data_IF_349435643256
#
_entry.id   IF_349435643256
#
_cell.length_a   1.000
_cell.length_b   1.000
_cell.length_c   1.000
_cell.angle_alpha   90.00
_cell.angle_beta   90.00
_cell.angle_gamma   90.00
#
_symmetry.space_group_name_H-M   'P 1'
#
loop_
_entity.id
_entity.type
_entity.pdbx_description
1 polymer ?
#
# COMPACT_ATOMS: atom_id res chain seq x y z
N UNK A 1 3.50 -2.16 -1.00
CA UNK A 1 2.79 -1.53 -1.45
C UNK A 1 1.85 -0.80 -0.33
N UNK A 2 1.50 0.47 -1.03
CA UNK A 2 0.57 1.26 0.12
C UNK A 2 -0.41 2.37 -0.67
N UNK A 3 -0.88 2.85 0.15
CA UNK A 3 -1.95 4.05 -0.14
C UNK A 3 -1.19 5.11 -0.28
N UNK A 4 -1.88 6.27 -0.87
CA UNK A 4 -1.78 7.62 -0.73
C UNK A 4 -3.18 8.15 -0.15
N UNK A 5 -3.37 9.27 -1.21
CA UNK A 5 -4.52 10.05 -0.75
C UNK A 5 -5.75 9.17 -1.34
N UNK A 6 -6.46 8.32 -0.52
CA UNK A 6 -7.29 7.62 -0.85
C UNK A 6 -8.18 7.95 -1.20
N UNK A 7 -9.51 7.42 -1.78
CA UNK A 7 -10.83 8.30 -2.16
C UNK A 7 -11.68 6.48 -2.34
N UNK A 8 -13.27 7.22 -2.53
CA UNK A 8 -13.87 5.93 -2.39
C UNK A 8 -14.08 5.40 -3.62
N UNK A 9 -13.32 5.37 -4.64
CA UNK A 9 -13.13 4.37 -5.50
C UNK A 9 -11.44 3.62 -5.46
N UNK A 10 -10.99 3.81 -4.37
CA UNK A 10 -10.02 3.33 -4.12
C UNK A 10 -10.13 1.31 -3.80
N UNK A 11 -11.04 1.11 -3.17
CA UNK A 11 -11.72 0.36 -2.44
C UNK A 11 -12.18 -0.52 -3.54
N UNK A 12 -12.50 -0.53 -4.79
CA UNK A 12 -13.44 -0.69 -5.95
C UNK A 12 -12.51 -0.88 -7.04
N UNK A 13 -11.45 0.32 -7.13
CA UNK A 13 -10.44 0.07 -8.43
C UNK A 13 -9.41 -0.46 -8.25
N UNK A 14 -8.29 0.56 -7.56
CA UNK A 14 -7.13 0.17 -7.46
C UNK A 14 -6.27 -0.92 -6.39
N UNK A 15 -7.14 -0.69 -5.36
CA UNK A 15 -7.01 -2.02 -4.40
C UNK A 15 -7.20 -3.55 -5.09
N UNK A 16 -8.33 -3.76 -5.11
CA UNK A 16 -8.48 -4.94 -6.04
C UNK A 16 -7.43 -5.47 -6.70
N UNK A 17 -7.51 -4.54 -8.10
CA UNK A 17 -6.42 -4.90 -9.27
C UNK A 17 -4.93 -5.61 -8.42
N UNK A 18 -4.77 -4.06 -7.90
CA UNK A 18 -3.16 -4.18 -6.71
C UNK A 18 -3.15 -5.91 -6.04
N UNK A 19 -4.80 -5.93 -5.59
CA UNK A 19 -4.84 -7.77 -4.58
C UNK A 19 -4.56 -8.80 -5.83
N UNK A 20 -5.14 -8.38 -6.92
CA UNK A 20 -5.04 -9.59 -8.17
C UNK A 20 -3.47 -9.51 -8.25
N UNK A 21 -2.99 -8.37 -8.80
CA UNK A 21 -1.34 -8.83 -9.11
C UNK A 21 -0.15 -8.90 -7.61
N UNK A 22 -0.75 -8.80 -6.61
CA UNK A 22 -0.75 -9.45 -5.44
C UNK A 22 -0.33 -11.03 -5.11
N UNK A 23 -1.70 -11.59 -5.71
CA UNK A 23 -1.81 -12.97 -5.77
C UNK A 23 -1.13 -13.61 -7.13
N UNK A 24 -0.65 -13.05 -7.99
CA UNK A 24 0.65 -13.61 -9.54
C UNK A 24 1.56 -13.25 -8.99
N UNK A 25 2.16 -12.28 -8.23
CA UNK A 25 3.15 -12.36 -7.78
C UNK A 25 3.68 -13.91 -6.66
N UNK A 26 2.80 -13.71 -5.35
CA UNK A 26 2.80 -14.97 -4.69
C UNK A 26 2.85 -16.33 -5.62
N UNK A 27 2.14 -16.54 -6.51
CA UNK A 27 2.32 -17.62 -7.51
C UNK A 27 3.38 -18.18 -8.31
N UNK A 28 4.30 -16.86 -8.72
CA UNK A 28 5.08 -16.58 -9.11
C UNK A 28 7.12 -16.95 -8.20
N UNK A 29 6.12 -17.22 -6.89
CA UNK A 29 7.11 -17.06 -5.46
C UNK A 29 7.89 -16.06 -5.38
N UNK A 30 7.72 -14.97 -5.71
CA UNK A 30 7.98 -13.86 -4.93
C UNK A 30 7.16 -13.46 -3.64
N UNK A 31 8.35 -11.96 -2.72
CA UNK A 31 7.37 -11.66 -2.19
C UNK A 31 6.96 -10.18 -2.21
N UNK A 32 5.91 -10.56 -1.43
CA UNK A 32 4.79 -9.10 -1.62
C UNK A 32 4.73 -8.57 -0.31
N UNK A 33 4.60 -7.07 -0.12
CA UNK A 33 4.40 -6.80 1.31
C UNK A 33 3.22 -5.51 1.38
N UNK A 34 1.86 -5.40 2.21
CA UNK A 34 1.63 -4.16 2.47
C UNK A 34 1.16 -4.03 3.95
N UNK A 35 1.17 -2.88 4.43
CA UNK A 35 1.76 -2.19 5.61
C UNK A 35 0.41 -1.77 6.36
N UNK A 36 0.78 -0.17 6.66
CA UNK A 36 -0.06 1.11 7.03
C UNK A 36 -1.16 0.96 8.51
N UNK A 37 -0.38 0.76 9.56
CA UNK A 37 -1.18 -0.06 10.45
C UNK A 37 -2.32 0.80 10.67
N UNK A 38 -2.50 2.44 10.72
CA UNK A 38 -3.70 3.04 10.55
C UNK A 38 -4.53 2.74 9.60
N UNK A 39 -4.08 2.11 8.53
CA UNK A 39 -5.13 2.25 7.22
C UNK A 39 -5.81 1.07 7.12
N UNK A 40 -5.10 -0.31 8.05
CA UNK A 40 -5.85 -1.62 8.28
C UNK A 40 -6.54 -2.00 9.41
N UNK A 41 -5.80 -1.26 10.55
CA UNK A 41 -6.74 -1.27 12.29
C UNK A 41 -7.77 -1.77 12.10
N UNK A 42 -8.79 -0.96 12.06
CA UNK A 42 -10.15 -1.66 11.51
C UNK A 42 -10.73 -2.59 10.92
N UNK A 43 -9.80 -2.66 9.72
CA UNK A 43 -10.33 -4.61 9.39
C UNK A 43 -9.21 -5.75 9.69
N UNK A 44 -8.53 -5.93 11.00
CA UNK A 44 -8.02 -6.98 11.17
C UNK A 44 -8.51 -7.93 11.51
N UNK A 45 -9.67 -7.73 12.01
CA UNK A 45 -10.52 -9.32 12.18
C UNK A 45 -10.37 -10.01 10.85
N UNK A 46 -10.23 -9.28 9.54
CA UNK A 46 -10.09 -9.97 8.33
C UNK A 46 -9.08 -10.37 8.12
N UNK A 47 -7.76 -9.75 8.60
CA UNK A 47 -6.52 -10.26 7.81
C UNK A 47 -6.21 -11.55 8.99
N UNK A 48 -6.12 -11.51 10.31
CA UNK A 48 -5.85 -12.44 10.93
C UNK A 48 -6.50 -13.98 10.48
N UNK A 49 -7.61 -14.38 10.00
CA UNK A 49 -8.21 -15.27 9.39
C UNK A 49 -7.38 -16.18 8.43
N UNK A 50 -6.63 -15.26 7.85
CA UNK A 50 -5.44 -15.38 6.92
C UNK A 50 -3.83 -15.77 7.03
N UNK A 51 -3.85 -15.91 7.90
CA UNK A 51 -2.80 -15.94 8.87
C UNK A 51 -2.39 -17.54 8.48
N UNK A 52 -1.01 -17.81 8.33
CA UNK A 52 -0.66 -19.16 7.71
C UNK A 52 -1.11 -20.00 8.86
N UNK A 53 -0.74 -19.88 10.20
CA UNK A 53 -0.69 -20.27 11.62
C UNK A 53 -1.07 -18.91 12.87
N UNK A 54 -1.34 -20.06 13.77
CA UNK A 54 -1.58 -19.36 14.82
C UNK A 54 -0.37 -17.77 15.09
N UNK A 55 0.85 -18.71 15.68
CA UNK A 55 1.88 -17.60 15.61
C UNK A 55 1.92 -16.35 15.02
N UNK A 56 1.72 -16.93 13.05
CA UNK A 56 1.33 -15.26 12.42
C UNK A 56 0.31 -14.54 12.80
N UNK A 57 -0.48 -14.83 12.93
CA UNK A 57 -1.86 -14.52 13.45
C UNK A 57 -1.98 -13.46 15.05
N UNK A 58 -1.25 -14.35 15.76
CA UNK A 58 -0.89 -13.28 16.91
C UNK A 58 0.02 -12.23 16.90
N UNK A 59 1.43 -12.84 15.96
CA UNK A 59 2.15 -11.85 16.04
C UNK A 59 1.42 -10.28 15.08
N UNK A 60 0.67 -10.79 14.29
CA UNK A 60 -0.27 -9.80 13.80
C UNK A 60 -0.83 -8.88 14.88
N UNK A 61 -1.50 -9.10 15.59
CA UNK A 61 -2.16 -8.52 16.44
C UNK A 61 -1.47 -7.84 17.45
N UNK A 62 -0.05 -8.22 17.82
CA UNK A 62 1.29 -7.77 18.80
C UNK A 62 1.47 -6.08 17.87
N UNK A 63 1.48 -6.00 16.87
CA UNK A 63 2.21 -5.35 15.70
C UNK A 63 0.83 -4.01 16.03
N UNK A 64 -0.66 -4.66 16.26
CA UNK A 64 -1.61 -3.55 16.20
C UNK A 64 -1.71 -2.88 17.71
N UNK A 65 -1.53 -4.03 18.43
CA UNK A 65 -1.17 -3.36 20.23
C UNK A 65 -0.07 -2.51 20.71
N UNK A 66 0.99 -2.48 19.88
CA UNK A 66 1.97 -1.88 19.87
C UNK A 66 1.80 0.08 19.38
N UNK A 67 1.23 -0.18 18.02
CA UNK A 67 0.68 1.01 17.29
C UNK A 67 -0.04 1.77 18.04
N UNK A 68 -1.19 0.99 18.32
CA UNK A 68 -1.98 1.59 18.98
C UNK A 68 -1.89 2.15 20.66
N UNK A 69 -0.64 1.36 21.48
CA UNK A 69 0.33 2.48 22.87
C UNK A 69 1.20 3.31 21.72
N UNK A 70 1.87 2.88 20.80
CA UNK A 70 2.64 4.71 20.48
C UNK A 70 1.61 5.79 20.69
N UNK A 71 0.47 5.27 19.55
CA UNK A 71 -0.59 6.94 19.76
C UNK A 71 -0.78 7.31 21.02
N UNK A 72 -0.95 6.64 21.58
CA UNK A 72 -1.64 6.80 22.89
C UNK A 72 -0.10 7.63 24.04
N UNK A 73 1.14 6.97 23.85
CA UNK A 73 1.73 7.15 24.47
C UNK A 73 2.28 9.01 23.91
N UNK A 74 1.64 8.97 22.58
CA UNK A 74 2.72 10.08 21.80
C UNK A 74 1.46 11.22 22.19
N UNK A 75 0.14 11.19 22.40
CA UNK A 75 -0.89 11.85 23.12
C UNK A 75 -1.99 12.03 21.97
N UNK A 76 -1.31 11.14 20.84
CA UNK A 76 -2.51 11.55 19.52
C UNK A 76 -3.20 9.89 19.40
N UNK A 77 -4.18 10.21 18.44
CA UNK A 77 -5.34 9.03 17.69
C UNK A 77 -5.28 8.55 16.26
N UNK A 78 -5.85 7.66 15.79
CA UNK A 78 -6.73 7.56 14.77
C UNK A 78 -7.68 8.27 14.16
N UNK A 79 -7.96 9.73 14.63
CA UNK A 79 -9.43 10.18 14.81
C UNK A 79 -9.31 11.24 13.29
N UNK A 80 -7.96 11.24 13.25
CA UNK A 80 -7.72 12.05 11.97
C UNK A 80 -7.60 11.09 10.76
N UNK A 81 -7.92 9.68 10.80
CA UNK A 81 -8.31 9.04 9.68
C UNK A 81 -9.65 8.73 9.66
N UNK A 82 -10.54 8.96 8.57
CA UNK A 82 -9.98 9.62 7.10
C UNK A 82 -9.07 10.69 7.24
N UNK A 83 -8.25 10.44 6.75
CA UNK A 83 -7.81 12.43 6.28
C UNK A 83 -8.96 13.39 5.85
N UNK A 84 -8.89 14.78 6.19
CA UNK A 84 -9.54 15.39 5.60
C UNK A 84 -9.47 15.63 3.61
N UNK A 85 -7.96 15.10 3.32
CA UNK A 85 -7.88 14.90 2.05
C UNK A 85 -9.03 13.39 1.52
N UNK A 86 -9.13 12.53 2.09
CA UNK A 86 -9.96 11.22 2.37
C UNK A 86 -11.95 11.61 2.35
N UNK A 87 -12.04 12.42 2.91
CA UNK A 87 -13.10 12.51 3.34
C UNK A 87 -13.97 13.77 2.54
N UNK A 88 -13.11 14.31 1.62
CA UNK A 88 -13.43 15.26 0.50
C UNK A 88 -13.34 14.00 -1.02
N UNK A 89 -12.53 13.05 -0.63
CA UNK A 89 -12.47 11.97 -1.66
C UNK A 89 -13.89 11.01 -1.86
N UNK A 90 -14.51 11.25 -0.67
CA UNK A 90 -15.73 10.62 -0.52
C UNK A 90 -15.96 9.21 0.35
N UNK A 91 -14.75 8.93 1.31
CA UNK A 91 -14.78 8.00 2.64
C UNK A 91 -15.14 8.82 3.54
N UNK A 92 -16.72 8.32 4.02
CA UNK A 92 -16.97 8.63 5.22
C UNK A 92 -16.55 8.08 6.72
N UNK A 93 -16.37 6.86 6.54
CA UNK A 93 -15.84 5.82 7.75
C UNK A 93 -14.94 5.10 7.74
N UNK A 94 -14.21 4.74 8.82
CA UNK A 94 -12.90 4.86 8.91
C UNK A 94 -12.51 2.89 8.74
N UNK A 95 -13.89 2.14 9.05
CA UNK A 95 -14.65 0.74 8.33
C UNK A 95 -14.49 0.60 7.21
N UNK A 96 -14.95 1.34 6.80
CA UNK A 96 -15.03 1.06 5.25
C UNK A 96 -13.68 1.58 4.27
N UNK A 97 -13.11 2.53 4.85
CA UNK A 97 -11.70 2.71 4.52
C UNK A 97 -10.67 1.48 4.49
N UNK A 98 -10.74 1.16 5.82
CA UNK A 98 -10.07 0.08 6.21
C UNK A 98 -10.18 -1.37 5.33
N UNK A 99 -11.55 -2.29 5.18
CA UNK A 99 -11.86 -2.47 3.82
C UNK A 99 -11.68 -2.41 2.52
N UNK A 100 -11.58 -1.62 2.00
CA UNK A 100 -11.06 -1.10 0.73
C UNK A 100 -9.34 -0.76 0.58
N UNK A 101 -8.41 -0.82 2.30
CA UNK A 101 -7.23 -0.74 1.96
C UNK A 101 -6.55 -2.03 2.21
N UNK A 102 -7.35 -3.07 2.75
CA UNK A 102 -7.14 -4.52 2.82
C UNK A 102 -7.13 -5.16 1.66
N UNK A 103 -8.06 -4.48 0.42
CA UNK A 103 -8.22 -5.63 -0.31
C UNK A 103 -7.04 -5.64 -1.46
N UNK A 104 -5.53 -4.79 -1.30
CA UNK A 104 -4.35 -4.12 -1.38
C UNK A 104 -3.79 -5.72 -1.45
N UNK A 105 -3.91 -6.71 -0.34
CA UNK A 105 -3.53 -7.91 0.63
C UNK A 105 -4.01 -9.03 -0.36
N UNK A 106 -5.05 -9.28 -1.65
CA UNK A 106 -5.33 -10.02 -1.88
C UNK A 106 -6.32 -11.37 -1.24
N UNK A 107 -5.94 -12.22 -1.90
CA UNK A 107 -6.44 -13.49 -1.25
C UNK A 107 -5.23 -14.39 -1.02
N UNK A 108 -4.00 -14.57 -0.89
CA UNK A 108 -2.93 -15.18 -0.46
C UNK A 108 -3.34 -15.40 1.84
N UNK A 109 -2.31 -16.00 1.71
CA UNK A 109 -1.83 -16.81 3.16
C UNK A 109 -1.16 -15.89 3.23
N UNK A 110 -1.12 -14.82 4.57
CA UNK A 110 -0.24 -14.09 5.15
C UNK A 110 1.06 -15.11 5.51
N UNK A 111 2.41 -15.30 5.57
CA UNK A 111 3.14 -16.33 5.92
C UNK A 111 3.73 -15.56 6.85
N UNK A 112 4.31 -14.24 7.23
CA UNK A 112 5.39 -13.35 8.02
C UNK A 112 4.68 -12.21 8.36
N UNK A 113 4.95 -11.63 9.75
CA UNK A 113 4.68 -10.42 10.33
C UNK A 113 6.03 -9.97 10.45
N UNK A 114 6.15 -8.87 10.25
CA UNK A 114 7.28 -7.50 10.32
C UNK A 114 7.40 -6.49 11.03
N UNK A 115 7.93 -6.56 12.53
CA UNK A 115 7.57 -5.33 12.81
C UNK A 115 8.65 -4.13 11.79
N UNK A 116 8.78 -2.69 12.78
CA UNK A 116 8.92 -1.52 11.60
C UNK A 116 10.53 -1.79 10.93
N UNK A 117 10.83 -1.94 9.99
CA UNK A 117 12.27 -2.18 9.88
C UNK A 117 12.74 -3.61 9.46
N UNK A 118 12.28 -4.99 9.84
CA UNK A 118 12.63 -5.87 9.78
C UNK A 118 12.78 -6.30 8.83
N UNK A 119 13.60 -7.73 8.05
CA UNK A 119 13.31 -7.75 6.54
C UNK A 119 12.86 -9.72 6.84
N UNK A 120 12.28 -9.92 5.89
CA UNK A 120 11.40 -11.19 5.95
C UNK A 120 12.58 -12.46 6.20
N UNK A 121 12.20 -13.41 6.19
CA UNK A 121 12.28 -14.44 6.05
C UNK A 121 12.11 -15.62 5.45
N UNK A 122 10.67 -15.23 5.01
CA UNK A 122 9.63 -16.18 4.07
C UNK A 122 9.26 -15.42 2.89
N UNK A 123 8.95 -16.28 2.11
CA UNK A 123 8.33 -15.40 0.24
C UNK A 123 7.19 -15.88 0.75
N UNK A 124 6.24 -15.24 -0.14
CA UNK A 124 4.82 -15.07 0.27
C UNK A 124 4.37 -13.72 0.42
N UNK A 125 2.87 -13.35 0.82
CA UNK A 125 2.79 -12.49 1.52
C UNK A 125 2.54 -12.04 2.74
N UNK A 126 3.53 -11.00 2.92
CA UNK A 126 4.06 -10.29 3.99
C UNK A 126 3.23 -9.29 4.75
N UNK A 127 2.88 -9.35 5.85
CA UNK A 127 2.19 -7.99 6.33
C UNK A 127 3.84 -7.21 7.01
N UNK A 128 3.91 -6.17 6.66
CA UNK A 128 5.19 -4.98 7.31
C UNK A 128 4.54 -3.97 7.97
N UNK A 129 4.33 -3.83 9.47
CA UNK A 129 4.12 -2.73 10.29
C UNK A 129 4.77 -1.56 9.98
N UNK A 130 4.19 -0.46 9.50
CA UNK A 130 4.46 0.87 9.22
C UNK A 130 3.53 1.96 9.93
N UNK A 131 3.65 3.06 10.18
CA UNK A 131 3.26 4.19 9.50
C UNK A 131 2.46 4.50 8.48
N UNK A 132 1.49 5.03 8.42
CA UNK A 132 0.73 4.84 7.18
C UNK A 132 1.50 6.40 6.06
N UNK A 133 1.98 7.28 6.67
CA UNK A 133 2.76 8.57 6.30
C UNK A 133 3.53 8.06 5.09
N UNK A 134 3.55 8.45 4.00
CA UNK A 134 3.76 7.60 2.67
C UNK A 134 5.01 7.93 2.50
N UNK A 135 6.38 8.72 2.99
CA UNK A 135 7.60 8.87 3.10
C UNK A 135 7.98 7.97 3.86
N UNK A 136 7.31 7.92 5.04
CA UNK A 136 8.00 6.86 6.09
C UNK A 136 7.58 5.80 6.14
N UNK A 137 6.16 5.14 5.68
CA UNK A 137 5.88 3.70 4.93
C UNK A 137 6.67 3.42 3.93
N UNK A 138 7.13 4.41 2.97
CA UNK A 138 7.72 4.07 1.89
C UNK A 138 9.19 3.78 2.05
N UNK A 139 10.04 4.35 3.17
CA UNK A 139 11.77 4.54 3.93
C UNK A 139 11.46 2.75 4.43
N UNK A 140 10.58 2.62 5.18
CA UNK A 140 10.50 1.03 5.84
C UNK A 140 10.59 0.11 4.96
N UNK A 141 9.23 0.31 3.81
CA UNK A 141 9.03 -1.36 3.25
C UNK A 141 10.39 -1.31 2.54
N UNK A 142 11.62 -0.12 2.15
CA UNK A 142 12.50 0.00 1.71
C UNK A 142 13.43 -0.74 2.76
N UNK A 143 13.63 -0.22 3.78
CA UNK A 143 14.35 -1.03 4.80
C UNK A 143 14.22 -2.63 5.07
N UNK A 144 13.04 -3.20 4.75
CA UNK A 144 12.10 -4.34 4.54
C UNK A 144 12.93 -5.21 3.62
N UNK A 145 13.11 -4.26 2.34
CA UNK A 145 14.30 -5.10 1.17
C UNK A 145 13.47 -5.15 0.02
N UNK A 146 12.35 -3.93 -0.17
CA UNK A 146 11.27 -4.36 -1.04
C UNK A 146 12.11 -3.41 -2.71
N UNK A 147 11.69 -4.02 -4.09
CA UNK A 147 12.87 -3.52 -5.26
C UNK A 147 12.07 -2.74 -5.90
N UNK A 148 10.77 -2.73 -5.89
CA UNK A 148 9.49 -2.21 -6.45
C UNK A 148 8.34 -1.90 -5.73
N UNK A 149 8.03 -0.26 -5.61
CA UNK A 149 6.85 -0.03 -4.55
C UNK A 149 5.52 0.19 -6.03
N UNK A 150 4.37 -0.31 -5.39
CA UNK A 150 2.94 0.20 -5.80
C UNK A 150 2.30 0.77 -4.96
N UNK A 151 2.00 2.11 -5.33
CA UNK A 151 1.31 3.21 -4.66
C UNK A 151 -0.20 3.91 -5.14
N UNK A 152 -1.21 3.09 -4.76
CA UNK A 152 -2.40 3.80 -5.14
C UNK A 152 -3.01 5.13 -4.57
N UNK A 153 -3.73 5.82 -5.43
CA UNK A 153 -4.06 7.20 -5.44
C UNK A 153 -5.26 7.90 -5.63
N UNK A 154 -5.89 8.35 -5.11
CA UNK A 154 -7.45 9.15 -5.81
C UNK A 154 -6.91 10.75 -6.09
N UNK A 155 -5.18 11.26 -5.89
CA UNK A 155 -4.77 12.75 -5.63
C UNK A 155 -3.74 12.55 -6.43
N UNK A 156 -3.45 13.60 -7.69
CA UNK A 156 -2.14 13.95 -7.84
C UNK A 156 -1.14 14.67 -6.89
N UNK A 157 -0.30 13.55 -6.41
CA UNK A 157 0.89 13.00 -5.51
C UNK A 157 2.27 13.26 -6.16
N UNK A 158 2.90 14.02 -5.81
CA UNK A 158 4.36 14.27 -6.36
C UNK A 158 5.29 12.69 -5.92
N UNK A 159 4.30 12.15 -4.84
CA UNK A 159 5.24 11.16 -3.95
C UNK A 159 6.10 10.18 -5.28
N UNK A 160 7.71 9.34 -4.54
CA UNK A 160 8.55 9.44 -5.30
C UNK A 160 9.42 8.79 -4.36
N UNK A 161 10.83 7.57 -4.40
CA UNK A 161 11.70 7.38 -3.94
C UNK A 161 12.60 7.20 -4.80
N UNK A 162 13.97 7.53 -4.72
CA UNK A 162 15.06 7.19 -5.39
C UNK A 162 15.60 5.61 -5.33
N UNK A 163 15.14 5.21 -3.93
CA UNK A 163 15.73 4.10 -3.63
C UNK A 163 15.11 3.10 -4.20
N UNK A 164 13.66 2.99 -5.35
CA UNK A 164 13.30 2.15 -5.80
C UNK A 164 12.10 2.88 -6.84
N UNK A 165 11.94 2.11 -8.05
CA UNK A 165 11.11 2.89 -8.59
C UNK A 165 9.70 2.72 -8.18
N UNK A 166 9.08 3.52 -8.40
CA UNK A 166 7.29 3.78 -7.50
C UNK A 166 6.15 3.45 -8.91
N UNK A 167 5.89 2.94 -9.09
CA UNK A 167 4.37 2.66 -9.71
C UNK A 167 3.38 3.15 -9.45
N UNK A 168 3.00 4.63 -9.57
CA UNK A 168 1.43 5.40 -9.32
C UNK A 168 0.04 4.67 -10.13
N UNK A 169 -0.59 4.64 -9.24
CA UNK A 169 -2.16 3.97 -9.80
C UNK A 169 -3.24 5.11 -9.65
N UNK A 170 -3.95 5.51 -10.57
CA UNK A 170 -5.25 6.11 -10.35
C UNK A 170 -6.05 5.40 -10.38
N UNK A 171 -6.75 5.75 -9.57
CA UNK A 171 -8.25 4.87 -8.97
C UNK A 171 -9.47 5.63 -9.51
N UNK A 172 -9.38 6.66 -10.73
CA UNK A 172 -10.30 7.35 -11.64
C UNK A 172 -9.46 7.69 -13.20
N UNK A 173 -10.27 7.04 -14.19
CA UNK A 173 -9.94 7.68 -15.37
C UNK A 173 -9.55 9.38 -15.67
N UNK A 174 -10.73 10.31 -14.65
CA UNK A 174 -10.26 11.73 -15.01
C UNK A 174 -9.08 11.82 -13.91
N UNK A 175 -8.76 11.16 -13.01
CA UNK A 175 -7.31 11.66 -12.24
C UNK A 175 -6.10 11.24 -13.25
N UNK A 176 -6.39 10.04 -13.82
CA UNK A 176 -5.14 9.37 -14.83
C UNK A 176 -4.80 10.38 -15.72
N UNK A 177 -5.97 10.55 -16.15
CA UNK A 177 -6.08 12.18 -17.51
C UNK A 177 -5.71 13.40 -17.13
N UNK A 178 -6.00 13.93 -15.60
CA UNK A 178 -5.55 15.19 -15.06
C UNK A 178 -3.84 15.00 -15.00
N UNK A 179 -3.40 14.03 -14.62
CA UNK A 179 -1.68 14.23 -13.70
C UNK A 179 -1.29 13.01 -15.17
N UNK A 180 -1.37 13.25 -16.26
CA UNK A 180 -1.02 12.13 -17.04
C UNK A 180 0.58 12.10 -17.41
N UNK A 181 1.39 12.86 -16.76
CA UNK A 181 2.57 13.07 -16.54
C UNK A 181 2.78 12.52 -15.20
N UNK A 182 1.79 11.65 -13.96
CA UNK A 182 2.12 11.32 -12.73
C UNK A 182 1.78 9.69 -12.60
N UNK A 183 0.49 9.56 -13.75
CA UNK A 183 0.11 8.43 -13.25
C UNK A 183 0.27 6.97 -14.03
N UNK A 184 1.11 6.09 -13.84
CA UNK A 184 1.87 5.19 -14.28
C UNK A 184 0.52 4.10 -15.42
N UNK A 185 -0.77 4.37 -14.52
CA UNK A 185 -1.29 2.83 -14.47
C UNK A 185 -2.70 3.41 -14.14
N UNK A 186 -3.80 3.55 -15.23
CA UNK A 186 -4.95 4.15 -14.79
C UNK A 186 -5.90 2.75 -14.50
N UNK A 187 -6.42 2.93 -12.57
CA UNK A 187 -7.67 1.84 -12.66
C UNK A 187 -8.70 2.42 -13.04
N UNK A 188 -8.88 2.99 -12.89
CA UNK A 188 -10.52 3.80 -13.48
C UNK A 188 -11.75 3.35 -13.91
N UNK A 189 -10.88 2.64 -15.46
CA UNK A 189 -11.78 2.12 -16.49
C UNK A 189 -12.51 0.54 -16.05
N UNK A 190 -12.03 0.01 -14.61
CA UNK A 190 -12.88 -0.80 -13.54
C UNK A 190 -14.21 -0.07 -13.34
N UNK A 191 -14.01 1.04 -12.85
CA UNK A 191 -15.56 1.36 -12.29
C UNK A 191 -16.32 1.68 -13.80
N UNK A 192 -16.33 2.08 -14.98
CA UNK A 192 -16.75 2.18 -15.94
C UNK A 192 -17.12 0.80 -16.55
N UNK A 193 -16.59 -0.55 -16.37
CA UNK A 193 -16.63 -1.97 -16.95
C UNK A 193 -16.01 -2.33 -18.00
N UNK A 194 -15.16 -1.16 -18.65
CA UNK A 194 -13.97 -1.23 -19.59
C UNK A 194 -13.37 -2.34 -19.58
N UNK A 195 -12.47 -2.31 -18.12
CA UNK A 195 -11.51 -3.54 -17.96
C UNK A 195 -12.12 -4.13 -16.51
N UNK A 196 -11.39 -5.40 -16.46
CA UNK A 196 -12.16 -5.72 -15.30
C UNK A 196 -11.04 -6.05 -14.39
N UNK A 197 -11.11 -5.80 -12.79
CA UNK A 197 -10.20 -6.30 -12.18
C UNK A 197 -9.02 -7.03 -12.41
N UNK A 198 -9.30 -8.24 -13.07
CA UNK A 198 -8.28 -9.43 -13.50
C UNK A 198 -7.05 -8.68 -14.94
N UNK A 199 -7.65 -8.07 -15.49
CA UNK A 199 -7.23 -7.25 -16.52
C UNK A 199 -6.42 -6.33 -16.50
N UNK A 200 -6.79 -5.43 -15.30
CA UNK A 200 -6.02 -4.15 -14.70
C UNK A 200 -4.76 -4.72 -13.47
N UNK A 201 -5.24 -6.05 -13.09
CA UNK A 201 -4.50 -6.56 -12.56
C UNK A 201 -3.52 -7.48 -13.42
N UNK A 202 -3.73 -8.15 -14.21
CA UNK A 202 -2.66 -8.91 -15.20
C UNK A 202 -1.79 -7.51 -15.96
N UNK A 203 -2.22 -6.49 -15.94
CA UNK A 203 -1.35 -5.15 -16.98
C UNK A 203 -0.70 -4.54 -15.66
N UNK A 204 -0.79 -4.50 -14.47
CA UNK A 204 -0.05 -3.83 -13.39
C UNK A 204 1.10 -5.24 -13.07
N UNK A 205 0.81 -6.15 -13.05
CA UNK A 205 1.74 -7.06 -13.08
C UNK A 205 2.98 -7.32 -14.42
N UNK A 206 2.51 -7.16 -15.52
CA UNK A 206 3.20 -6.96 -16.52
C UNK A 206 4.00 -5.94 -16.35
N UNK A 207 3.35 -4.43 -15.93
CA UNK A 207 3.96 -3.28 -15.97
C UNK A 207 5.25 -3.31 -14.56
N UNK A 208 4.99 -4.09 -13.45
CA UNK A 208 5.81 -4.51 -12.29
C UNK A 208 7.26 -4.77 -13.19
N UNK A 209 7.14 -5.96 -14.28
CA UNK A 209 7.99 -6.64 -14.70
C UNK A 209 8.80 -5.79 -15.51
N UNK A 210 8.63 -5.04 -16.41
CA UNK A 210 8.48 -3.85 -16.50
C UNK A 210 9.80 -2.81 -16.61
N UNK A 211 9.08 -2.56 -15.82
CA UNK A 211 10.01 -1.56 -14.47
C UNK A 211 11.08 -1.93 -13.79
N UNK A 212 11.11 -3.47 -13.28
CA UNK A 212 11.98 -4.17 -12.72
C UNK A 212 13.26 -4.47 -13.61
N UNK A 213 12.51 -4.61 -14.99
CA UNK A 213 13.74 -5.22 -16.39
C UNK A 213 14.22 -3.87 -16.45
N UNK A 214 13.76 -2.23 -16.16
CA UNK A 214 14.08 -1.59 -17.06
C UNK A 214 13.99 -0.82 -17.77
N UNK A 215 12.70 -1.74 -18.44
CA UNK A 215 12.17 -1.28 -19.90
C UNK A 215 11.39 -0.41 -19.86
N UNK A 216 10.81 -0.12 -18.50
CA UNK A 216 10.05 1.31 -18.53
C UNK A 216 10.04 1.85 -17.24
N UNK A 217 10.23 3.17 -17.36
CA UNK A 217 10.59 4.13 -16.33
C UNK A 217 9.66 4.88 -15.76
N UNK A 218 9.73 4.48 -14.46
CA UNK A 218 8.28 5.17 -14.04
C UNK A 218 8.14 6.77 -13.92
N UNK A 219 6.91 7.34 -13.65
CA UNK A 219 7.15 8.79 -13.87
C UNK A 219 7.75 9.41 -12.81
N UNK A 220 8.33 9.21 -11.52
CA UNK A 220 8.86 9.29 -10.23
C UNK A 220 10.08 9.21 -11.19
N UNK A 221 10.60 8.87 -11.62
CA UNK A 221 11.94 8.36 -12.00
C UNK A 221 11.99 9.26 -13.02
N UNK A 222 11.41 9.76 -14.00
CA UNK A 222 11.92 10.59 -15.26
C UNK A 222 11.77 12.08 -14.51
N UNK A 223 10.82 12.41 -14.28
CA UNK A 223 11.07 13.45 -13.60
C UNK A 223 12.09 13.85 -12.51
N UNK A 224 12.56 12.83 -11.61
CA UNK A 224 13.68 12.91 -10.32
C UNK A 224 12.82 13.29 -9.05
N UNK A 225 11.59 12.61 -9.18
CA UNK A 225 10.72 13.01 -7.66
C UNK A 225 10.76 12.23 -6.50
N UNK A 226 12.09 12.56 -5.98
CA UNK A 226 12.61 12.06 -5.30
C UNK A 226 12.99 12.57 -3.60
N UNK A 227 11.36 12.60 -3.01
CA UNK A 227 12.13 12.82 -1.61
C UNK A 227 13.18 12.04 -1.16
N UNK A 228 13.89 12.71 0.23
CA UNK A 228 14.56 12.01 1.14
C UNK A 228 13.99 11.14 1.98
N UNK A 229 15.01 9.56 2.31
CA UNK A 229 14.50 9.26 3.35
C UNK A 229 13.80 9.80 4.53
N UNK A 230 12.87 9.20 5.18
CA UNK A 230 12.24 9.31 6.07
C UNK A 230 12.43 8.35 7.40
N UNK A 231 12.89 7.92 8.40
CA UNK A 231 13.39 6.55 9.16
C UNK A 231 12.01 6.95 10.35
N UNK A 232 11.43 6.01 10.55
CA UNK A 232 10.38 6.03 11.40
C UNK A 232 11.25 5.73 12.88
N UNK A 233 11.21 6.85 13.56
CA UNK A 233 11.72 6.88 15.11
C UNK A 233 10.69 7.08 16.07
N UNK A 234 9.84 6.17 16.90
CA UNK A 234 9.10 6.10 17.81
C UNK A 234 9.92 6.76 18.89
N UNK A 235 10.16 7.08 19.23
CA UNK A 235 11.13 7.61 20.58
C UNK A 235 11.38 9.15 20.55
N UNK A 236 11.33 9.67 21.52
CA UNK A 236 11.35 11.22 21.41
C UNK A 236 12.67 11.93 21.30
N UNK A 237 12.45 13.05 20.83
CA UNK A 237 13.98 13.65 20.35
C UNK A 237 14.34 14.57 21.54
N UNK A 238 15.38 14.21 22.40
CA UNK A 238 15.62 14.96 23.58
C UNK A 238 16.07 16.60 23.09
#
# INVERSE_FOLDING_TARGET
>A
MQCGGSDAFSGVTANPAVGYASDLLVRCGATVMFSEVTEVRDAIHLLTPRAINEEVGKRLLEEMAWYDNYLDMGKTDRSANPSPGNKKGGLANVVEKALGSIAKSGKSAIVEVLSPGQRPTKRGLIYAATPASDFVCGTQQVASGITVQVFTTGRGTPYGLMAVPVIKMATRTELANRWYDLMDINAGTIATGEETIEDVGRKLFEFILDVASGRKKTFSDQWGLHNQLAVFNPAPVT
#
